data_IF_224615065520
#
_entry.id   IF_224615065520
#
_cell.length_a   1.000
_cell.length_b   1.000
_cell.length_c   1.000
_cell.angle_alpha   90.00
_cell.angle_beta   90.00
_cell.angle_gamma   90.00
#
_symmetry.space_group_name_H-M   'P 1'
#
loop_
_entity.id
_entity.type
_entity.pdbx_description
1 polymer ?
#
# COMPACT_ATOMS: atom_id res chain seq x y z
N UNK A 1 -3.06 7.28 30.60
CA UNK A 1 -3.73 6.92 29.40
C UNK A 1 -4.28 7.95 28.87
N UNK A 2 -3.71 8.49 27.49
CA UNK A 2 -3.92 9.45 26.71
C UNK A 2 -4.95 9.31 26.00
N UNK A 3 -6.40 10.55 25.63
CA UNK A 3 -7.30 10.25 25.03
C UNK A 3 -7.00 9.87 23.70
N UNK A 4 -7.61 8.96 23.02
CA UNK A 4 -7.83 8.84 21.71
C UNK A 4 -8.26 9.53 20.42
N UNK A 5 -7.21 10.55 20.49
CA UNK A 5 -7.49 12.22 19.83
C UNK A 5 -8.00 11.34 18.03
N UNK A 6 -9.19 11.33 17.51
CA UNK A 6 -9.54 11.10 15.68
C UNK A 6 -8.61 11.76 14.73
N UNK A 7 -6.95 12.23 15.48
CA UNK A 7 -6.42 13.46 14.64
C UNK A 7 -5.39 12.55 13.67
N UNK A 8 -4.65 12.71 12.34
CA UNK A 8 -4.22 12.06 12.12
C UNK A 8 -2.92 12.05 12.57
N UNK A 9 -2.49 12.86 13.68
CA UNK A 9 -1.36 12.33 14.50
C UNK A 9 -1.74 11.13 15.49
N UNK A 10 -2.56 10.38 16.17
CA UNK A 10 -2.93 9.50 16.50
C UNK A 10 -2.83 8.08 16.16
N UNK A 11 -3.22 8.11 14.86
CA UNK A 11 -3.11 6.96 13.58
C UNK A 11 -2.29 6.62 13.58
N UNK A 12 -0.88 7.82 13.29
CA UNK A 12 0.61 7.97 12.78
C UNK A 12 0.78 7.21 14.06
N UNK A 13 1.01 7.45 15.27
CA UNK A 13 1.21 7.11 16.91
C UNK A 13 0.76 5.43 16.97
N UNK A 14 -0.25 5.04 16.44
CA UNK A 14 -1.05 3.89 16.88
C UNK A 14 0.03 2.80 15.96
N UNK A 15 -0.09 3.12 14.75
CA UNK A 15 1.42 2.52 13.61
C UNK A 15 2.28 2.35 13.82
N UNK A 16 2.99 3.50 14.72
CA UNK A 16 4.26 3.15 15.13
C UNK A 16 4.44 2.22 16.02
N UNK A 17 3.87 2.46 17.22
CA UNK A 17 3.74 1.25 18.44
C UNK A 17 3.42 -0.08 17.27
N UNK A 18 2.42 0.00 16.62
CA UNK A 18 2.39 -1.31 15.97
C UNK A 18 4.08 -1.93 15.10
N UNK A 19 4.46 -1.39 14.43
CA UNK A 19 5.46 -1.18 13.64
C UNK A 19 6.62 -1.96 14.37
N UNK A 20 6.92 -0.87 15.52
CA UNK A 20 7.77 -1.04 16.45
C UNK A 20 8.05 -2.80 17.16
N UNK A 21 6.62 -3.23 17.36
CA UNK A 21 6.50 -4.37 18.12
C UNK A 21 6.24 -3.91 19.92
N UNK A 22 5.79 -2.77 19.86
CA UNK A 22 5.50 -1.81 21.16
C UNK A 22 4.04 -2.44 21.52
N UNK A 23 3.30 -3.15 20.95
CA UNK A 23 2.06 -3.88 20.86
C UNK A 23 1.63 -5.13 19.70
N UNK A 24 1.08 -6.03 20.46
CA UNK A 24 0.68 -7.46 20.07
C UNK A 24 -0.22 -7.58 18.88
N UNK A 25 -1.43 -6.63 19.20
CA UNK A 25 -2.73 -6.85 18.60
C UNK A 25 -2.92 -5.35 18.37
N UNK A 26 -3.35 -5.30 16.57
CA UNK A 26 -4.31 -3.81 15.99
C UNK A 26 -5.21 -3.20 16.72
N UNK A 27 -4.50 -1.77 17.37
CA UNK A 27 -5.62 -0.76 18.35
C UNK A 27 -5.86 0.40 17.36
N UNK A 28 -5.66 0.37 16.67
CA UNK A 28 -6.52 1.21 15.51
C UNK A 28 -8.02 0.87 15.13
N UNK A 29 -8.61 1.86 14.64
CA UNK A 29 -9.86 1.65 13.91
C UNK A 29 -9.72 0.39 12.69
N UNK A 30 -10.61 -0.71 12.63
CA UNK A 30 -10.60 -1.71 12.03
C UNK A 30 -11.51 -0.94 10.62
N UNK A 31 -10.92 -1.59 9.83
CA UNK A 31 -11.66 -1.02 8.37
C UNK A 31 -13.34 -1.48 8.56
N UNK A 32 -13.73 -0.46 8.46
CA UNK A 32 -15.25 -0.86 8.68
C UNK A 32 -15.99 0.93 8.71
N UNK A 33 -15.91 1.58 7.73
CA UNK A 33 -16.96 2.64 7.51
C UNK A 33 -17.29 2.65 6.06
N UNK A 34 -16.74 2.68 5.17
CA UNK A 34 -16.83 2.32 3.49
C UNK A 34 -17.33 1.13 3.65
N UNK A 35 -18.15 0.32 3.80
CA UNK A 35 -18.64 -0.57 3.24
C UNK A 35 -19.74 -0.25 2.55
N UNK A 36 -19.39 -0.58 1.31
CA UNK A 36 -20.14 -0.42 -0.05
C UNK A 36 -21.84 -0.60 -0.22
N UNK A 37 -22.62 -0.12 -0.37
CA UNK A 37 -23.82 -0.16 -0.36
C UNK A 37 -24.44 -0.84 -1.65
N UNK A 38 -24.74 -2.43 -1.46
CA UNK A 38 -25.23 -3.49 -2.34
C UNK A 38 -26.35 -2.70 -3.41
N UNK A 39 -25.90 -2.56 -4.73
CA UNK A 39 -26.49 -1.62 -5.98
C UNK A 39 -26.90 -2.62 -7.04
N UNK A 40 -27.45 -3.86 -7.50
CA UNK A 40 -28.53 -4.29 -8.35
C UNK A 40 -27.34 -5.19 -9.64
N UNK A 41 -28.12 -6.03 -10.54
CA UNK A 41 -28.04 -7.61 -10.46
C UNK A 41 -27.21 -8.08 -11.43
N UNK A 42 -26.97 -9.51 -11.61
CA UNK A 42 -26.01 -10.38 -12.13
C UNK A 42 -26.18 -10.59 -13.90
N UNK A 43 -25.70 -10.38 -14.50
CA UNK A 43 -26.05 -11.44 -16.01
C UNK A 43 -24.46 -11.07 -16.93
N UNK A 44 -24.16 -12.94 -17.00
CA UNK A 44 -23.51 -13.36 -18.03
C UNK A 44 -22.28 -12.03 -18.78
N UNK A 45 -21.12 -12.76 -18.63
CA UNK A 45 -19.87 -12.31 -19.72
C UNK A 45 -19.18 -13.86 -19.23
N UNK A 46 -18.98 -15.05 -19.92
CA UNK A 46 -18.72 -15.74 -20.00
C UNK A 46 -17.45 -15.45 -21.59
N UNK A 47 -16.07 -14.84 -21.00
CA UNK A 47 -14.97 -14.75 -22.19
C UNK A 47 -13.77 -14.93 -21.91
N UNK A 48 -12.86 -16.00 -22.69
CA UNK A 48 -11.82 -16.59 -22.94
C UNK A 48 -10.72 -16.99 -21.48
N UNK A 49 -11.11 -18.52 -21.64
CA UNK A 49 -9.83 -19.20 -20.33
C UNK A 49 -8.51 -18.19 -21.86
N UNK A 50 -7.80 -17.81 -21.67
CA UNK A 50 -6.43 -17.90 -22.18
C UNK A 50 -5.37 -18.79 -20.89
N UNK A 51 -4.98 -19.68 -21.50
CA UNK A 51 -4.59 -21.01 -21.03
C UNK A 51 -2.59 -19.90 -21.37
N UNK A 52 -2.20 -19.86 -20.12
CA UNK A 52 -0.90 -19.07 -20.36
C UNK A 52 -0.20 -18.66 -18.79
N UNK A 53 -0.26 -19.99 -17.70
CA UNK A 53 0.24 -19.39 -16.24
C UNK A 53 1.96 -19.11 -16.55
N UNK A 54 2.15 -17.99 -17.09
CA UNK A 54 3.38 -17.21 -17.50
C UNK A 54 4.04 -17.28 -15.66
N UNK A 55 4.77 -18.64 -15.08
CA UNK A 55 5.00 -18.71 -13.65
C UNK A 55 6.35 -17.08 -13.66
N UNK A 56 5.89 -15.76 -13.53
CA UNK A 56 6.47 -14.72 -13.09
C UNK A 56 7.29 -15.38 -11.65
N UNK A 57 8.15 -15.33 -11.57
CA UNK A 57 9.57 -15.60 -10.38
C UNK A 57 9.36 -14.08 -9.49
N UNK A 58 8.35 -14.17 -8.71
CA UNK A 58 8.56 -13.09 -7.85
C UNK A 58 10.07 -12.52 -7.33
N UNK A 59 10.27 -11.27 -6.89
CA UNK A 59 11.12 -11.18 -5.83
C UNK A 59 11.70 -12.31 -4.60
N UNK A 60 12.72 -12.61 -4.51
CA UNK A 60 13.10 -12.97 -3.47
C UNK A 60 12.75 -12.38 -2.07
N UNK A 61 12.42 -13.32 -1.02
CA UNK A 61 12.11 -13.12 0.01
C UNK A 61 12.82 -12.06 1.21
N UNK A 62 13.94 -12.18 0.46
CA UNK A 62 14.99 -11.34 1.11
C UNK A 62 15.49 -9.83 0.21
N UNK A 63 14.66 -9.73 -0.80
CA UNK A 63 15.06 -8.95 -1.87
C UNK A 63 14.71 -7.46 -1.15
N UNK A 64 15.08 -6.54 -1.64
CA UNK A 64 15.04 -4.62 -1.23
C UNK A 64 13.91 -4.78 -1.60
N UNK A 65 13.25 -3.71 -0.40
CA UNK A 65 11.63 -3.44 -0.15
C UNK A 65 11.54 -1.84 -0.54
N UNK A 66 10.58 -1.76 -1.18
CA UNK A 66 10.14 -0.38 -1.48
C UNK A 66 8.78 -0.03 -1.08
N UNK A 67 8.53 0.81 -0.36
CA UNK A 67 7.41 0.51 0.59
C UNK A 67 6.38 2.41 -0.22
N UNK A 68 5.44 1.87 -1.37
CA UNK A 68 4.99 2.94 -1.90
C UNK A 68 4.07 3.37 -1.23
N UNK A 69 3.90 5.16 -1.15
CA UNK A 69 3.02 5.82 -0.73
C UNK A 69 3.27 7.40 -1.30
N UNK A 70 1.71 7.91 -0.62
CA UNK A 70 1.86 9.39 -1.41
C UNK A 70 3.00 10.21 -0.71
N UNK A 71 2.94 11.61 -0.88
CA UNK A 71 4.46 12.45 -0.62
C UNK A 71 4.50 12.63 0.79
N UNK A 72 2.89 13.25 1.29
CA UNK A 72 2.92 13.19 3.30
C UNK A 72 2.91 12.10 3.90
N UNK A 73 2.68 10.92 3.31
CA UNK A 73 2.65 9.30 3.87
C UNK A 73 4.44 9.54 4.03
N UNK A 74 5.32 9.75 3.10
CA UNK A 74 6.47 9.44 2.70
C UNK A 74 7.23 9.85 4.15
N UNK A 75 6.67 11.61 4.34
CA UNK A 75 7.18 12.16 5.92
C UNK A 75 6.81 11.98 7.10
N UNK A 76 5.84 10.69 6.94
CA UNK A 76 5.26 9.68 8.38
C UNK A 76 6.79 8.53 8.58
N UNK A 77 6.17 7.83 7.12
CA UNK A 77 7.15 6.37 7.21
C UNK A 77 8.83 6.71 6.84
N UNK A 78 9.39 7.82 6.31
CA UNK A 78 10.64 7.41 6.64
C UNK A 78 11.11 7.55 8.17
N UNK A 79 11.17 8.25 8.88
CA UNK A 79 11.53 8.08 10.46
C UNK A 79 11.15 6.78 10.87
N UNK A 80 9.96 6.33 10.79
CA UNK A 80 9.57 5.27 11.24
C UNK A 80 10.39 4.04 10.89
N UNK A 81 10.59 3.73 9.41
CA UNK A 81 11.38 2.83 8.78
C UNK A 81 13.16 2.87 9.41
N UNK A 82 13.42 4.38 9.07
CA UNK A 82 14.79 4.52 9.78
C UNK A 82 15.13 4.09 11.54
N UNK A 83 13.85 3.97 12.53
CA UNK A 83 14.25 3.40 13.82
C UNK A 83 14.13 1.70 13.60
N UNK A 84 13.70 0.90 12.26
CA UNK A 84 13.95 -0.54 12.47
C UNK A 84 15.43 -0.45 11.73
N UNK A 85 16.10 0.33 11.76
CA UNK A 85 17.82 -0.09 11.64
C UNK A 85 17.89 -0.61 10.31
N UNK A 86 17.18 -1.13 9.11
CA UNK A 86 17.20 -1.48 8.37
C UNK A 86 17.47 -0.67 6.81
N UNK A 87 18.81 -1.13 5.96
CA UNK A 87 19.13 -0.48 4.74
C UNK A 87 18.54 -1.30 3.53
N UNK A 88 17.90 -2.23 3.71
CA UNK A 88 17.13 -3.23 2.42
C UNK A 88 15.55 -2.55 2.37
N UNK A 89 15.30 -1.60 3.45
CA UNK A 89 13.75 -1.09 3.24
C UNK A 89 13.97 0.35 2.81
N UNK A 90 13.13 0.81 2.16
CA UNK A 90 12.88 2.28 1.72
C UNK A 90 11.63 2.91 1.09
N UNK A 91 11.09 4.03 1.91
CA UNK A 91 10.08 4.69 1.07
C UNK A 91 10.48 5.03 -0.26
N UNK A 92 9.65 4.84 -1.31
CA UNK A 92 9.12 5.24 -2.00
C UNK A 92 8.16 5.98 -2.73
N UNK A 93 8.21 7.64 -2.36
CA UNK A 93 6.84 8.02 -2.73
C UNK A 93 6.37 8.53 -4.04
N UNK A 94 5.18 8.65 -4.04
CA UNK A 94 4.45 8.69 -5.53
C UNK A 94 3.72 10.26 -5.30
N UNK A 95 3.99 11.20 -6.28
CA UNK A 95 3.66 12.23 -6.61
C UNK A 95 2.10 12.01 -7.63
N UNK A 96 1.07 12.68 -6.60
CA UNK A 96 -0.37 12.43 -7.22
C UNK A 96 -0.27 13.74 -8.20
N UNK A 97 0.22 13.07 -9.30
CA UNK A 97 -0.23 14.28 -10.65
C UNK A 97 -1.39 14.38 -10.85
N UNK A 98 -2.49 12.93 -10.90
CA UNK A 98 -3.63 13.06 -11.41
C UNK A 98 -4.88 13.62 -10.75
N UNK A 99 -4.35 14.07 -9.39
CA UNK A 99 -5.44 15.34 -8.75
C UNK A 99 -5.02 17.01 -8.26
N UNK A 100 -3.30 16.46 -9.76
CA UNK A 100 -2.96 18.16 -9.75
C UNK A 100 -1.48 17.70 -8.37
N UNK A 101 -1.44 17.30 -8.01
CA UNK A 101 0.25 17.35 -7.71
C UNK A 101 0.29 17.78 -5.59
N UNK A 102 -1.53 17.99 -5.79
CA UNK A 102 -0.98 19.12 -4.21
C UNK A 102 -1.63 18.06 -2.98
N UNK A 103 -2.29 16.91 -3.82
CA UNK A 103 -3.06 15.93 -2.80
C UNK A 103 -1.86 14.78 -2.02
N UNK A 104 -1.06 14.80 -1.03
CA UNK A 104 0.08 13.83 -1.04
C UNK A 104 -0.47 12.86 -0.32
N UNK A 105 -1.89 12.80 0.09
CA UNK A 105 -2.61 11.40 1.00
C UNK A 105 -2.38 9.85 0.10
N UNK A 106 -2.03 8.58 1.24
CA UNK A 106 -1.76 7.70 0.42
C UNK A 106 -3.34 6.92 -0.28
N UNK A 107 -4.21 7.28 0.10
CA UNK A 107 -5.29 6.56 -0.56
C UNK A 107 -6.41 7.33 -1.62
N UNK A 108 -5.01 8.19 -2.22
CA UNK A 108 -5.93 8.61 -3.27
C UNK A 108 -4.59 8.52 -4.53
N UNK A 109 -3.54 7.79 -4.38
CA UNK A 109 -2.59 7.01 -5.70
C UNK A 109 -3.58 6.61 -6.82
N UNK A 110 -3.27 6.93 -8.34
CA UNK A 110 -3.66 6.07 -9.40
C UNK A 110 -2.60 5.16 -10.14
N UNK A 111 -3.17 4.40 -10.59
CA UNK A 111 -2.35 3.13 -11.52
C UNK A 111 -1.13 4.15 -12.42
N UNK A 112 -1.96 5.17 -12.83
CA UNK A 112 -0.89 5.66 -13.79
C UNK A 112 0.73 6.51 -13.13
N UNK A 113 0.34 7.06 -11.95
CA UNK A 113 1.32 7.75 -11.19
C UNK A 113 2.50 6.50 -10.30
N UNK A 114 1.46 5.47 -9.68
CA UNK A 114 2.09 3.96 -9.55
C UNK A 114 3.20 3.95 -10.84
N UNK A 115 2.73 3.56 -11.88
CA UNK A 115 3.05 2.89 -13.12
C UNK A 115 4.72 3.95 -13.67
N UNK A 116 4.76 5.46 -13.47
CA UNK A 116 4.97 6.23 -13.74
C UNK A 116 6.25 6.12 -12.83
N UNK A 117 6.40 5.58 -11.40
CA UNK A 117 7.08 5.59 -10.38
C UNK A 117 7.98 4.50 -10.37
N UNK A 118 6.91 3.34 -10.66
CA UNK A 118 7.77 2.19 -10.33
C UNK A 118 8.74 1.67 -11.66
N UNK A 119 8.41 2.20 -13.27
CA UNK A 119 9.12 1.77 -13.84
C UNK A 119 10.42 2.47 -14.25
N UNK A 120 10.60 3.72 -13.01
CA UNK A 120 11.89 4.25 -12.85
C UNK A 120 13.01 3.34 -11.33
N UNK A 121 12.10 2.01 -11.08
CA UNK A 121 12.81 1.66 -9.75
C UNK A 121 13.08 0.11 -10.20
N UNK A 122 13.99 -0.68 -9.31
CA UNK A 122 14.48 -1.76 -9.75
C UNK A 122 14.11 -2.85 -10.18
N UNK A 123 14.53 -3.72 -11.31
CA UNK A 123 13.47 -5.15 -11.37
C UNK A 123 14.03 -5.89 -10.01
N UNK A 124 13.22 -7.03 -10.01
CA UNK A 124 13.77 -8.06 -8.29
C UNK A 124 13.22 -7.14 -7.15
N UNK A 125 13.50 -6.04 -6.68
CA UNK A 125 13.05 -5.54 -5.36
C UNK A 125 11.28 -5.79 -5.38
N UNK A 126 10.97 -6.18 -4.20
CA UNK A 126 9.31 -6.33 -3.45
C UNK A 126 9.32 -4.77 -3.41
N UNK A 127 7.83 -4.31 -3.95
CA UNK A 127 7.16 -3.19 -3.82
C UNK A 127 5.72 -3.35 -3.27
N UNK A 128 5.43 -2.70 -1.92
CA UNK A 128 4.42 -2.81 -0.91
C UNK A 128 3.32 -1.52 -1.64
N UNK A 129 2.36 -1.84 -1.30
CA UNK A 129 1.20 -1.04 -1.83
C UNK A 129 0.24 -0.89 -0.07
N UNK A 130 0.33 -0.13 -0.02
CA UNK A 130 -1.11 0.05 1.60
C UNK A 130 -2.57 -0.36 0.14
N UNK A 131 -3.60 -0.83 0.75
CA UNK A 131 -4.91 -1.26 0.39
C UNK A 131 -5.54 -0.48 0.32
N UNK A 132 -5.71 0.36 1.21
CA UNK A 132 -6.71 1.99 0.91
C UNK A 132 -6.44 2.77 -0.24
N UNK A 133 -5.52 2.12 -1.50
CA UNK A 133 -5.12 2.68 -2.73
C UNK A 133 -6.57 2.00 -3.67
N UNK A 134 -7.12 1.21 -3.19
CA UNK A 134 -7.55 0.43 -4.12
C UNK A 134 -9.16 0.49 -3.47
N UNK A 135 -10.09 0.50 -4.09
CA UNK A 135 -11.63 0.54 -4.45
C UNK A 135 -12.08 -1.01 -5.40
N UNK A 136 -12.53 -1.58 -4.35
CA UNK A 136 -13.02 -3.26 -5.24
C UNK A 136 -11.76 -3.74 -6.22
N UNK A 137 -10.28 -3.63 -5.72
CA UNK A 137 -9.28 -4.22 -6.00
C UNK A 137 -8.91 -3.02 -7.28
N UNK A 138 -9.46 -2.15 -7.56
CA UNK A 138 -8.84 -1.10 -8.17
C UNK A 138 -8.68 -0.13 -7.71
N UNK A 139 -7.67 0.60 -8.53
CA UNK A 139 -7.31 1.98 -8.34
C UNK A 139 -8.26 2.78 -9.01
N UNK A 140 -8.27 4.38 -8.56
CA UNK A 140 -9.35 5.67 -8.87
C UNK A 140 -9.41 5.95 -10.52
N UNK A 141 -8.21 5.79 -11.10
CA UNK A 141 -8.15 5.36 -12.31
C UNK A 141 -8.63 4.44 -13.54
N UNK A 142 -9.33 3.17 -12.35
CA UNK A 142 -10.03 2.14 -12.87
C UNK A 142 -9.14 0.81 -13.74
N UNK A 143 -7.82 1.08 -13.70
CA UNK A 143 -6.38 0.45 -13.34
C UNK A 143 -6.19 -0.58 -12.46
N UNK A 144 -5.43 -1.89 -12.78
CA UNK A 144 -5.67 -2.81 -11.47
C UNK A 144 -4.11 -3.01 -11.54
N UNK A 145 -3.33 -3.45 -10.16
CA UNK A 145 -2.32 -3.67 -9.52
C UNK A 145 -1.54 -4.55 -10.56
N UNK A 146 -2.03 -5.65 -11.56
CA UNK A 146 -1.83 -6.42 -12.86
C UNK A 146 -1.03 -5.74 -13.96
N UNK A 147 -2.01 -4.50 -14.18
CA UNK A 147 -1.47 -3.45 -15.13
C UNK A 147 0.00 -2.57 -15.49
N UNK A 148 -0.06 -2.59 -14.14
CA UNK A 148 1.70 -2.14 -13.00
C UNK A 148 2.69 -2.73 -13.98
N UNK A 149 3.71 -1.86 -14.03
CA UNK A 149 5.59 -2.25 -14.93
C UNK A 149 5.63 -3.45 -13.43
N UNK A 150 5.90 -3.21 -13.04
CA UNK A 150 6.10 -4.18 -11.78
C UNK A 150 5.12 -4.58 -10.69
N UNK A 151 5.68 -6.02 -10.10
CA UNK A 151 4.60 -6.71 -9.48
C UNK A 151 4.66 -5.57 -7.83
N UNK A 152 3.69 -6.11 -7.56
CA UNK A 152 3.19 -4.52 -6.17
C UNK A 152 2.41 -5.65 -5.39
N UNK A 153 2.67 -6.23 -3.61
CA UNK A 153 2.40 -6.58 -2.58
C UNK A 153 1.51 -6.02 -2.17
N UNK A 154 -0.15 -6.16 -2.72
CA UNK A 154 -0.84 -5.09 -1.14
C UNK A 154 -1.19 -5.31 -0.24
N UNK A 155 -1.16 -4.73 0.96
CA UNK A 155 -0.97 -4.99 2.03
C UNK A 155 -1.77 -4.23 3.25
N UNK A 156 -2.66 -4.74 4.17
CA UNK A 156 -3.17 -3.84 5.10
C UNK A 156 -2.75 -2.36 5.62
N UNK A 157 -2.94 -1.65 5.32
CA UNK A 157 -3.02 0.27 5.98
C UNK A 157 -2.88 -0.02 7.58
N UNK A 158 -1.83 -1.13 8.00
CA UNK A 158 -1.33 -1.06 9.63
C UNK A 158 -0.70 -1.48 9.58
N UNK A 159 0.15 -1.00 10.99
CA UNK A 159 2.20 -1.13 11.37
C UNK A 159 2.03 -2.88 11.80
N UNK A 160 1.11 -3.55 12.23
CA UNK A 160 1.72 -5.11 12.17
C UNK A 160 1.60 -5.59 10.65
N UNK A 161 0.61 -5.34 9.65
CA UNK A 161 0.71 -5.89 8.21
C UNK A 161 2.05 -5.72 7.87
N UNK A 162 2.26 -4.42 8.24
CA UNK A 162 4.04 -4.10 7.70
C UNK A 162 5.21 -4.83 7.88
N UNK A 163 4.97 -4.93 9.65
CA UNK A 163 6.25 -5.49 10.06
C UNK A 163 6.05 -6.68 10.11
N UNK A 164 5.34 -7.39 9.55
CA UNK A 164 4.89 -9.33 8.94
C UNK A 164 5.54 -9.17 8.03
N UNK A 165 5.56 -7.99 6.87
CA UNK A 165 5.47 -8.16 5.43
C UNK A 165 7.27 -8.07 5.47
N UNK A 166 7.55 -7.11 6.27
CA UNK A 166 9.25 -7.10 6.32
C UNK A 166 9.69 -8.07 7.01
N UNK A 167 9.34 -9.08 7.67
CA UNK A 167 9.85 -9.90 8.26
C UNK A 167 10.54 -9.82 9.71
N UNK A 168 10.21 -8.86 10.57
CA UNK A 168 10.68 -8.46 11.69
C UNK A 168 9.32 -8.60 13.23
#
# INVERSE_FOLDING_TARGET
GFPMHEDGIGMARTFELELLGRVDRPTGPQAGFFASVDGAPPEGYRAARTTGDRLTIGPRRDAPVGVLTGTMGAQVLRPLLGALGRDDVRVVPVANEYFGGNIGVTGLLVGADLARVLAAQPSGHRYLLPDVCLSGGRFLDGTTPADLPRPVEVLPTDGLALRAALGA
#
